data_IF_705613341220
#
_entry.id   IF_705613341220
#
_cell.length_a   1.000
_cell.length_b   1.000
_cell.length_c   1.000
_cell.angle_alpha   90.00
_cell.angle_beta   90.00
_cell.angle_gamma   90.00
#
_symmetry.space_group_name_H-M   'P 1'
#
loop_
_entity.id
_entity.type
_entity.pdbx_description
1 polymer ?
#
# COMPACT_ATOMS: atom_id res chain seq x y z
N UNK A 1 6.57 -0.22 18.77
CA UNK A 1 6.63 0.98 19.28
C UNK A 1 6.89 2.41 18.00
N UNK A 2 5.79 2.93 18.49
CA UNK A 2 6.39 4.23 17.41
C UNK A 2 7.32 5.23 17.99
N UNK A 3 8.45 5.05 17.32
CA UNK A 3 9.79 5.70 17.32
C UNK A 3 9.33 7.60 16.65
N UNK A 4 8.91 8.51 17.66
CA UNK A 4 9.26 9.85 16.67
C UNK A 4 10.46 10.47 15.85
N UNK A 5 9.75 10.94 14.95
CA UNK A 5 11.68 11.53 14.21
C UNK A 5 11.63 12.64 15.64
N UNK A 6 13.05 12.75 16.11
CA UNK A 6 13.88 13.11 17.50
C UNK A 6 13.91 14.73 16.57
N UNK A 7 13.94 15.19 15.33
CA UNK A 7 14.07 16.60 15.29
C UNK A 7 13.20 17.63 15.30
N UNK A 8 11.64 17.36 15.01
CA UNK A 8 10.63 17.74 14.52
C UNK A 8 8.97 17.60 15.04
N UNK A 9 9.39 16.80 15.67
CA UNK A 9 7.87 15.90 16.77
C UNK A 9 7.01 15.32 16.14
N UNK A 10 6.00 15.24 16.60
CA UNK A 10 4.29 14.35 15.92
C UNK A 10 3.79 15.23 14.80
N UNK A 11 4.30 15.96 13.71
CA UNK A 11 3.77 16.14 12.91
C UNK A 11 3.17 15.61 11.68
N UNK A 12 1.42 15.84 11.62
CA UNK A 12 1.00 14.91 10.69
C UNK A 12 1.62 14.82 9.24
N UNK A 13 2.26 15.71 8.81
CA UNK A 13 2.98 15.79 7.75
C UNK A 13 4.33 14.53 7.51
N UNK A 14 5.34 14.64 8.97
CA UNK A 14 6.15 13.63 9.23
C UNK A 14 5.54 12.41 9.34
N UNK A 15 4.20 11.87 9.47
CA UNK A 15 3.64 10.60 9.86
C UNK A 15 3.22 10.14 8.68
N UNK A 16 3.06 11.09 7.72
CA UNK A 16 2.55 10.68 6.36
C UNK A 16 3.59 10.75 5.65
N UNK A 17 4.93 11.35 5.07
CA UNK A 17 5.89 10.81 5.04
C UNK A 17 6.35 9.37 5.06
N UNK A 18 6.94 9.88 6.49
CA UNK A 18 6.78 7.59 7.09
C UNK A 18 6.29 6.70 6.40
N UNK A 19 5.01 7.07 6.68
CA UNK A 19 3.79 5.39 5.97
C UNK A 19 4.16 5.69 4.35
N UNK A 20 4.28 7.15 3.78
CA UNK A 20 4.51 7.06 2.09
C UNK A 20 5.78 6.77 1.90
N UNK A 21 6.48 6.66 2.60
CA UNK A 21 8.25 5.87 1.99
C UNK A 21 8.02 4.82 2.28
N UNK A 22 7.46 4.63 3.15
CA UNK A 22 7.73 3.26 4.09
C UNK A 22 6.65 2.49 2.50
N UNK A 23 5.16 2.46 2.26
CA UNK A 23 4.56 2.25 1.08
C UNK A 23 5.21 2.17 -0.34
N UNK A 24 6.14 2.82 -0.66
CA UNK A 24 7.21 3.29 -1.68
C UNK A 24 7.94 2.26 -1.91
N UNK A 25 8.66 1.86 -0.79
CA UNK A 25 10.17 1.05 -0.76
C UNK A 25 9.90 -0.37 -1.24
N UNK A 26 8.46 -1.07 -0.66
CA UNK A 26 7.63 -1.88 -0.82
C UNK A 26 6.88 -2.79 -2.12
N UNK A 27 7.12 -1.49 -3.55
CA UNK A 27 6.01 -1.53 -4.55
C UNK A 27 7.29 -0.93 -5.73
N UNK A 28 8.45 -0.08 -5.40
CA UNK A 28 9.30 0.18 -6.42
C UNK A 28 9.41 -0.33 -7.72
N UNK A 29 10.13 -1.91 -7.20
CA UNK A 29 10.97 -2.81 -7.71
C UNK A 29 9.25 -3.55 -9.29
N UNK A 30 8.17 -3.65 -8.56
CA UNK A 30 7.38 -4.31 -9.01
C UNK A 30 6.77 -2.89 -9.87
N UNK A 31 6.38 -1.50 -9.42
CA UNK A 31 6.11 -0.58 -10.15
C UNK A 31 6.52 -0.23 -11.95
N UNK A 32 7.54 -0.69 -12.18
CA UNK A 32 8.38 -0.43 -13.99
C UNK A 32 7.73 -1.41 -14.15
N UNK A 33 7.48 -2.64 -13.79
CA UNK A 33 6.70 -3.63 -14.13
C UNK A 33 5.26 -3.56 -14.93
N UNK A 34 4.55 -3.14 -13.83
CA UNK A 34 2.82 -3.11 -13.81
C UNK A 34 2.96 -2.03 -14.66
N UNK A 35 3.48 -0.75 -14.90
CA UNK A 35 3.06 0.60 -15.63
C UNK A 35 3.61 0.43 -16.88
N UNK A 36 4.04 -0.61 -17.15
CA UNK A 36 5.38 -0.46 -18.36
C UNK A 36 4.04 -0.28 -19.79
N UNK A 37 4.51 0.06 -20.74
CA UNK A 37 3.35 0.93 -21.90
C UNK A 37 2.71 -0.49 -22.68
N UNK A 38 3.69 -1.61 -22.27
CA UNK A 38 3.16 -3.25 -23.38
C UNK A 38 1.96 -3.45 -22.58
N UNK A 39 2.02 -3.38 -21.28
CA UNK A 39 1.07 -4.07 -20.09
C UNK A 39 -0.65 -3.18 -20.35
N UNK A 40 -1.73 -3.76 -21.12
CA UNK A 40 -2.92 -3.15 -20.93
C UNK A 40 -3.22 -2.82 -19.65
N UNK A 41 -3.78 -1.70 -19.39
CA UNK A 41 -4.10 -0.65 -18.23
C UNK A 41 -4.99 -1.23 -17.30
N UNK A 42 -5.73 -2.43 -17.74
CA UNK A 42 -6.87 -3.18 -16.84
C UNK A 42 -5.54 -4.08 -16.25
N UNK A 43 -4.85 -5.00 -16.90
CA UNK A 43 -3.64 -5.71 -16.64
C UNK A 43 -3.21 -4.72 -15.09
N UNK A 44 -2.62 -3.52 -15.44
CA UNK A 44 -2.02 -3.08 -14.81
C UNK A 44 -2.63 -2.35 -13.21
N UNK A 45 -3.68 -2.14 -13.21
CA UNK A 45 -4.86 -1.66 -12.52
C UNK A 45 -4.96 -2.84 -11.31
N UNK A 46 -5.29 -4.13 -11.89
CA UNK A 46 -5.80 -5.29 -11.34
C UNK A 46 -4.18 -5.85 -10.50
N UNK A 47 -3.01 -5.46 -10.97
CA UNK A 47 -1.54 -5.79 -10.30
C UNK A 47 -1.32 -4.94 -9.09
N UNK A 48 -1.84 -3.74 -9.48
CA UNK A 48 -1.48 -2.68 -8.34
C UNK A 48 -2.39 -2.81 -7.12
N UNK A 49 -3.58 -3.12 -7.36
CA UNK A 49 -5.04 -3.58 -6.54
C UNK A 49 -4.48 -4.56 -5.94
N UNK A 50 -3.99 -5.82 -6.48
CA UNK A 50 -3.11 -7.05 -5.75
C UNK A 50 -2.29 -7.19 -5.13
N UNK A 51 -1.37 -5.74 -4.85
CA UNK A 51 0.03 -5.83 -4.30
C UNK A 51 -0.01 -4.95 -3.33
N UNK A 52 -1.28 -4.45 -3.08
CA UNK A 52 -1.51 -2.94 -1.91
C UNK A 52 -2.71 -3.78 -0.90
N UNK A 53 -2.91 -5.27 -0.98
CA UNK A 53 -4.40 -6.18 -0.56
C UNK A 53 -4.89 -5.19 -0.56
N UNK A 54 -5.81 -4.34 -2.32
CA UNK A 54 -7.09 -4.11 -2.07
C UNK A 54 -7.99 -4.66 -3.00
N UNK A 55 -7.72 -5.67 -2.99
CA UNK A 55 -9.36 -6.35 -4.33
C UNK A 55 -10.14 -6.98 -2.74
N UNK A 56 -11.49 -7.43 -3.03
CA UNK A 56 -12.44 -7.98 -2.21
C UNK A 56 -11.90 -9.08 -2.12
N UNK A 57 -11.24 -9.42 -1.29
CA UNK A 57 -10.93 -11.21 -1.11
C UNK A 57 -11.93 -11.65 0.13
N UNK A 58 -12.22 -12.60 0.28
CA UNK A 58 -12.41 -12.88 2.18
C UNK A 58 -11.48 -12.80 3.31
N UNK A 59 -10.11 -12.69 2.98
CA UNK A 59 -8.83 -12.60 3.40
C UNK A 59 -8.97 -10.86 4.01
N UNK A 60 -8.98 -10.41 2.82
CA UNK A 60 -8.73 -8.84 2.74
C UNK A 60 -10.07 -8.41 3.97
N UNK A 61 -10.74 -8.62 3.64
CA UNK A 61 -12.74 -8.37 3.78
C UNK A 61 -12.24 -8.82 5.59
N UNK A 62 -11.88 -9.87 5.75
CA UNK A 62 -11.86 -10.22 7.47
C UNK A 62 -10.43 -9.22 8.13
N UNK A 63 -9.77 -9.11 7.36
CA UNK A 63 -8.22 -8.41 7.95
C UNK A 63 -9.03 -6.86 8.09
N UNK A 64 -9.83 -6.30 7.50
CA UNK A 64 -10.45 -4.87 7.14
C UNK A 64 -11.53 -4.70 8.64
N UNK A 65 -12.12 -6.15 8.91
CA UNK A 65 -13.15 -6.25 10.26
C UNK A 65 -14.22 -5.99 9.00
N UNK A 66 -14.51 -6.04 8.05
CA UNK A 66 -15.63 -5.94 7.07
C UNK A 66 -16.45 -7.21 7.30
N UNK A 67 -16.08 -8.13 7.70
CA UNK A 67 -16.55 -9.21 7.83
C UNK A 67 -16.00 -10.02 8.98
N UNK A 68 -17.08 -10.87 9.94
CA UNK A 68 -16.74 -11.50 10.87
C UNK A 68 -15.82 -12.84 11.00
N UNK A 69 -14.73 -13.34 11.44
CA UNK A 69 -13.61 -14.79 11.06
C UNK A 69 -15.11 -15.73 11.44
N UNK A 70 -15.50 -16.73 10.46
CA UNK A 70 -16.42 -18.07 11.23
C UNK A 70 -15.45 -18.73 11.50
#
# INVERSE_FOLDING_TARGET
QWQPDQANGYTVRGAYQLLSIQAAVTLDEAAGLIWHPQVPWKVSIFAWRLLRDKLPTKVNLVSRGVLSEA
#
